data_IF_741490477158
#
_entry.id   IF_741490477158
#
_cell.length_a   1.000
_cell.length_b   1.000
_cell.length_c   1.000
_cell.angle_alpha   90.00
_cell.angle_beta   90.00
_cell.angle_gamma   90.00
#
_symmetry.space_group_name_H-M   'P 1'
#
loop_
_entity.id
_entity.type
_entity.pdbx_description
1 polymer ?
#
# COMPACT_ATOMS: atom_id res chain seq x y z
N UNK A 1 -5.60 -39.17 -31.80
CA UNK A 1 -4.36 -38.60 -32.63
C UNK A 1 -4.61 -38.19 -33.49
N UNK A 2 -3.80 -36.46 -33.48
CA UNK A 2 -3.99 -35.70 -34.40
C UNK A 2 -3.08 -36.21 -35.79
N UNK A 3 -3.59 -35.69 -37.01
CA UNK A 3 -2.93 -36.25 -38.36
C UNK A 3 -1.94 -35.18 -38.37
N UNK A 4 -0.47 -35.72 -39.67
CA UNK A 4 0.72 -35.54 -39.56
C UNK A 4 0.73 -33.80 -40.06
N UNK A 5 -0.60 -33.69 -40.85
CA UNK A 5 -1.06 -32.47 -41.62
C UNK A 5 -1.36 -30.51 -40.75
N UNK A 6 -1.88 -31.34 -39.43
CA UNK A 6 -2.74 -30.56 -38.38
C UNK A 6 -1.57 -29.96 -37.62
N UNK A 7 -0.56 -31.29 -37.27
CA UNK A 7 0.84 -30.56 -36.44
C UNK A 7 1.94 -29.89 -37.37
N UNK A 8 2.14 -29.71 -38.60
CA UNK A 8 3.14 -29.02 -39.48
C UNK A 8 2.05 -27.50 -39.63
N UNK A 9 0.49 -27.60 -39.47
CA UNK A 9 0.35 -26.60 -39.62
C UNK A 9 0.24 -25.23 -37.79
N UNK A 10 0.21 -26.60 -36.79
CA UNK A 10 0.38 -25.89 -35.67
C UNK A 10 2.18 -25.34 -35.23
N UNK A 11 3.12 -26.24 -35.84
CA UNK A 11 4.27 -25.90 -35.84
C UNK A 11 4.54 -24.75 -36.72
N UNK A 12 4.05 -24.03 -37.72
CA UNK A 12 3.71 -22.96 -38.86
C UNK A 12 3.65 -22.02 -38.12
N UNK A 13 2.62 -22.09 -37.69
CA UNK A 13 2.08 -20.69 -36.15
C UNK A 13 2.87 -20.59 -35.30
N UNK A 14 3.37 -21.28 -34.83
CA UNK A 14 3.95 -21.53 -33.69
C UNK A 14 5.70 -21.25 -33.81
N UNK A 15 5.82 -21.02 -34.86
CA UNK A 15 7.41 -20.48 -35.48
C UNK A 15 7.25 -19.20 -36.41
N UNK A 16 5.63 -18.80 -36.66
CA UNK A 16 5.71 -17.17 -37.20
C UNK A 16 5.19 -16.55 -35.63
N UNK A 17 4.11 -17.06 -34.43
CA UNK A 17 4.32 -16.49 -33.73
C UNK A 17 5.37 -16.13 -32.67
N UNK A 18 6.61 -16.67 -32.52
CA UNK A 18 8.01 -16.56 -32.45
C UNK A 18 8.88 -15.42 -32.74
N UNK A 19 8.60 -15.39 -34.74
CA UNK A 19 9.00 -14.50 -35.43
C UNK A 19 8.50 -13.16 -35.11
N UNK A 20 7.26 -12.90 -34.51
CA UNK A 20 6.77 -11.59 -34.56
C UNK A 20 7.22 -11.08 -32.87
N UNK A 21 7.66 -11.82 -32.28
CA UNK A 21 8.02 -11.68 -30.61
C UNK A 21 9.74 -11.09 -30.84
N UNK A 22 10.16 -10.94 -32.02
CA UNK A 22 11.60 -10.73 -32.17
C UNK A 22 11.84 -9.00 -32.85
N UNK A 23 10.62 -8.49 -32.65
CA UNK A 23 11.15 -6.85 -33.01
C UNK A 23 11.38 -6.40 -31.58
N UNK A 24 12.67 -6.08 -31.72
CA UNK A 24 12.76 -5.12 -30.37
C UNK A 24 11.91 -3.65 -30.48
N UNK A 25 10.64 -3.74 -29.45
CA UNK A 25 10.27 -2.93 -29.31
C UNK A 25 10.78 -1.32 -29.63
N UNK A 26 10.97 -0.67 -30.11
CA UNK A 26 11.56 0.83 -30.40
C UNK A 26 11.06 1.37 -28.60
N UNK A 27 12.21 1.96 -28.09
CA UNK A 27 12.15 2.50 -27.04
C UNK A 27 10.94 3.69 -26.97
N UNK A 28 10.97 4.41 -27.62
CA UNK A 28 9.18 4.78 -28.05
C UNK A 28 8.44 4.19 -27.74
N UNK A 29 8.26 2.96 -28.41
CA UNK A 29 6.64 2.28 -28.12
C UNK A 29 6.52 1.58 -26.74
N UNK A 30 8.03 1.57 -25.82
CA UNK A 30 8.16 1.32 -24.77
C UNK A 30 7.41 2.12 -23.81
N UNK A 31 7.68 3.46 -24.42
CA UNK A 31 6.99 4.47 -23.60
C UNK A 31 5.97 4.87 -23.40
N UNK A 32 5.51 4.59 -25.22
CA UNK A 32 4.27 5.15 -25.25
C UNK A 32 3.20 4.48 -25.10
N UNK A 33 3.94 2.65 -24.64
CA UNK A 33 2.61 1.82 -24.05
C UNK A 33 1.97 2.26 -23.05
N UNK A 34 0.56 2.37 -22.84
CA UNK A 34 -0.37 3.07 -21.51
C UNK A 34 0.28 2.03 -21.01
N UNK A 35 0.28 2.84 -19.39
CA UNK A 35 1.23 1.96 -18.24
C UNK A 35 -0.09 0.91 -18.12
N UNK A 36 0.59 -0.64 -17.61
CA UNK A 36 -0.25 -1.67 -17.26
C UNK A 36 -1.40 -1.29 -16.47
N UNK A 37 -2.60 -1.35 -16.91
CA UNK A 37 -3.43 -0.83 -16.04
C UNK A 37 -3.29 -2.64 -15.35
N UNK A 38 -3.31 -2.19 -13.98
CA UNK A 38 -3.36 -3.46 -12.93
C UNK A 38 -4.87 -4.16 -12.94
N UNK A 39 -5.00 -5.21 -14.01
CA UNK A 39 -5.93 -5.66 -13.55
C UNK A 39 -6.61 -6.08 -12.23
N UNK A 40 -7.94 -5.61 -11.96
CA UNK A 40 -8.62 -5.63 -10.96
C UNK A 40 -8.72 -7.45 -10.37
N UNK A 41 -7.92 -7.65 -9.16
CA UNK A 41 -8.14 -9.32 -8.83
C UNK A 41 -9.69 -10.15 -8.92
N UNK A 42 -9.12 -11.42 -9.39
CA UNK A 42 -10.52 -11.81 -9.66
C UNK A 42 -11.34 -12.54 -8.58
N UNK A 43 -10.38 -12.88 -7.67
CA UNK A 43 -10.61 -12.82 -6.11
C UNK A 43 -10.32 -12.93 -4.84
N UNK A 44 -11.05 -12.27 -3.73
CA UNK A 44 -10.57 -12.03 -2.35
C UNK A 44 -8.96 -12.64 -2.02
N UNK A 45 -8.98 -13.55 -2.70
CA UNK A 45 -7.63 -14.42 -1.67
C UNK A 45 -6.50 -13.79 -2.67
N UNK A 46 -6.72 -13.61 -3.87
CA UNK A 46 -5.40 -13.27 -4.99
C UNK A 46 -5.19 -11.34 -4.42
N UNK A 47 -6.30 -10.57 -3.89
CA UNK A 47 -6.06 -9.63 -3.76
C UNK A 47 -5.08 -9.78 -1.66
N UNK A 48 -5.53 -10.45 -1.67
CA UNK A 48 -4.87 -11.09 -0.18
C UNK A 48 -3.19 -11.61 -0.13
N UNK A 49 -3.08 -12.48 -1.90
CA UNK A 49 -1.80 -12.21 -1.82
C UNK A 49 -0.60 -11.32 -2.89
N UNK A 50 -1.21 -10.29 -2.99
CA UNK A 50 -1.23 -8.68 -3.82
C UNK A 50 -0.55 -8.32 -2.35
N UNK A 51 -1.47 -7.91 -1.61
CA UNK A 51 -1.44 -7.27 -0.25
C UNK A 51 -0.24 -7.75 0.44
N UNK A 52 0.36 -9.15 0.46
CA UNK A 52 1.40 -9.89 1.27
C UNK A 52 2.29 -9.42 0.29
N UNK A 53 2.34 -9.35 -1.20
CA UNK A 53 3.77 -8.73 -1.61
C UNK A 53 3.88 -7.51 -1.81
N UNK A 54 3.14 -6.63 -1.66
CA UNK A 54 3.26 -5.15 -1.01
C UNK A 54 4.04 -5.02 0.04
N UNK A 55 3.64 -5.94 1.24
CA UNK A 55 3.98 -5.75 2.48
C UNK A 55 5.72 -6.11 2.08
N UNK A 56 5.86 -7.18 1.26
CA UNK A 56 7.59 -7.67 1.52
C UNK A 56 8.30 -6.32 0.81
N UNK A 57 7.60 -5.91 -0.04
CA UNK A 57 7.99 -4.48 -0.85
C UNK A 57 8.23 -3.59 -0.12
N UNK A 58 7.45 -3.18 1.06
CA UNK A 58 7.56 -1.80 1.46
C UNK A 58 8.71 -2.23 2.87
N UNK A 59 8.54 -3.63 3.09
CA UNK A 59 9.70 -3.96 3.99
C UNK A 59 11.23 -3.88 3.32
N UNK A 60 11.28 -4.38 2.39
CA UNK A 60 12.61 -3.71 1.20
C UNK A 60 13.42 -2.35 1.31
N UNK A 61 11.83 -1.64 1.58
CA UNK A 61 12.28 -0.03 0.94
C UNK A 61 13.03 0.75 2.64
N UNK A 62 12.17 -0.35 3.84
CA UNK A 62 12.12 0.16 4.98
C UNK A 62 13.85 0.99 5.73
N UNK A 63 14.76 -0.23 4.76
CA UNK A 63 16.18 0.80 5.29
C UNK A 63 16.58 1.89 4.88
N UNK A 64 15.98 1.50 3.42
CA UNK A 64 16.34 3.13 3.03
C UNK A 64 15.44 4.43 3.39
N UNK A 65 14.62 4.19 3.68
CA UNK A 65 13.62 5.14 4.38
C UNK A 65 14.51 5.45 5.65
N UNK A 66 15.03 4.70 6.32
CA UNK A 66 15.45 4.76 7.86
C UNK A 66 16.56 5.65 7.55
N UNK A 67 17.70 5.28 6.70
CA UNK A 67 18.80 5.97 6.24
C UNK A 67 18.38 7.38 5.75
N UNK A 68 17.77 7.75 4.42
CA UNK A 68 17.17 9.18 3.89
C UNK A 68 16.52 10.02 5.16
N UNK A 69 15.83 9.38 6.02
CA UNK A 69 14.75 10.31 6.56
C UNK A 69 15.07 10.52 8.27
N UNK A 70 16.81 9.64 8.47
CA UNK A 70 17.56 9.85 9.65
C UNK A 70 16.33 9.27 10.51
N UNK A 71 15.66 8.18 10.50
CA UNK A 71 14.82 7.32 11.60
C UNK A 71 15.15 6.63 12.69
N UNK A 72 16.81 6.21 12.18
CA UNK A 72 17.27 5.70 13.37
C UNK A 72 17.12 6.29 14.66
N UNK A 73 17.20 7.36 14.65
CA UNK A 73 17.32 8.59 16.17
C UNK A 73 16.19 8.29 16.96
N UNK A 74 14.73 7.94 16.24
CA UNK A 74 13.55 7.84 16.72
C UNK A 74 12.42 6.42 16.59
N UNK A 75 13.27 5.56 16.08
CA UNK A 75 12.72 4.10 15.84
C UNK A 75 13.91 3.22 15.61
N UNK A 76 13.00 1.91 15.06
CA UNK A 76 14.15 0.79 14.51
C UNK A 76 13.03 0.57 13.61
N UNK A 77 13.96 -0.16 12.30
CA UNK A 77 13.46 -0.84 11.27
C UNK A 77 12.72 -2.32 11.93
N UNK A 78 12.81 -2.55 12.82
CA UNK A 78 11.67 -3.33 13.17
C UNK A 78 10.87 -3.37 13.64
N UNK A 79 10.61 -1.85 14.45
CA UNK A 79 9.37 -1.27 14.91
C UNK A 79 8.72 -0.81 13.88
N UNK A 80 8.97 -0.11 12.51
CA UNK A 80 9.11 0.04 11.47
C UNK A 80 8.10 -0.44 10.92
N UNK A 81 8.70 -2.07 10.67
CA UNK A 81 7.85 -3.01 9.93
C UNK A 81 7.04 -3.25 10.66
N UNK A 82 6.97 -3.45 11.71
CA UNK A 82 5.54 -3.91 12.65
C UNK A 82 4.42 -3.46 12.88
N UNK A 83 4.99 -1.77 12.86
CA UNK A 83 3.84 -0.22 12.59
C UNK A 83 3.04 -0.44 11.17
N UNK A 84 4.36 -1.32 10.04
CA UNK A 84 3.27 -0.98 8.94
C UNK A 84 2.28 -2.12 8.68
N UNK A 85 2.81 -3.66 9.31
CA UNK A 85 2.22 -4.69 9.20
C UNK A 85 0.66 -4.59 10.35
N UNK A 86 0.79 -3.68 11.49
CA UNK A 86 -0.26 -3.37 11.75
C UNK A 86 -1.45 -2.53 11.50
N UNK A 87 -0.82 -1.56 10.64
CA UNK A 87 -1.62 -0.98 9.43
C UNK A 87 -2.43 -1.59 8.51
N UNK A 88 -2.10 -2.45 7.77
CA UNK A 88 -2.27 -3.30 6.47
C UNK A 88 -3.13 -4.48 7.47
N UNK A 89 -3.27 -4.57 8.17
CA UNK A 89 -3.93 -5.62 9.20
C UNK A 89 -5.31 -4.84 9.41
N UNK A 90 -5.16 -4.06 10.23
CA UNK A 90 -6.64 -3.06 10.63
C UNK A 90 -7.45 -2.51 9.34
N UNK A 91 -6.46 -2.37 8.49
CA UNK A 91 -7.16 -2.49 6.95
C UNK A 91 -8.11 -3.28 6.62
N UNK A 92 -7.57 -4.74 6.49
CA UNK A 92 -8.10 -5.91 6.04
C UNK A 92 -9.55 -5.97 6.95
N UNK A 93 -9.29 -5.87 8.30
CA UNK A 93 -10.46 -6.25 9.50
C UNK A 93 -11.56 -5.38 9.23
N UNK A 94 -11.45 -4.18 8.90
CA UNK A 94 -11.92 -3.03 8.55
C UNK A 94 -12.71 -3.01 7.10
N UNK A 95 -12.46 -3.47 5.93
CA UNK A 95 -13.00 -4.18 4.93
C UNK A 95 -13.50 -5.34 5.06
N UNK A 96 -13.54 -6.55 6.41
CA UNK A 96 -14.21 -7.54 6.50
C UNK A 96 -15.25 -7.06 7.22
N UNK A 97 -15.42 -6.28 7.71
CA UNK A 97 -16.43 -5.51 8.84
C UNK A 97 -17.26 -5.01 8.23
N UNK A 98 -17.06 -3.84 7.30
CA UNK A 98 -17.83 -2.77 6.99
C UNK A 98 -18.21 -3.01 4.96
N UNK A 99 -17.58 -3.85 4.56
CA UNK A 99 -17.48 -4.19 3.02
C UNK A 99 -18.16 -5.52 3.05
N UNK A 100 -19.35 -5.53 2.07
CA UNK A 100 -19.91 -6.34 1.67
C UNK A 100 -19.68 -7.25 1.03
N UNK A 101 -19.71 -8.87 0.96
CA UNK A 101 -18.25 -9.61 0.72
C UNK A 101 -18.05 -9.42 -1.12
N UNK A 102 -18.65 -9.27 -1.58
CA UNK A 102 -18.91 -8.91 -3.15
C UNK A 102 -17.79 -8.12 -3.79
N UNK A 103 -18.46 -6.99 -2.96
CA UNK A 103 -17.08 -6.12 -3.03
C UNK A 103 -15.77 -5.64 -2.25
N UNK A 104 -15.32 -7.13 -1.44
CA UNK A 104 -14.42 -6.74 -0.97
C UNK A 104 -13.02 -6.97 -1.59
N UNK A 105 -12.85 -7.48 -2.85
CA UNK A 105 -11.65 -7.62 -3.70
C UNK A 105 -11.51 -6.43 -4.15
N UNK A 106 -12.27 -5.74 -4.74
CA UNK A 106 -12.38 -4.92 -5.29
C UNK A 106 -11.79 -3.51 -4.61
N UNK A 107 -12.39 -3.19 -3.43
CA UNK A 107 -12.41 -2.26 -2.53
C UNK A 107 -10.67 -2.25 -1.70
N UNK A 108 -10.47 -4.07 -1.37
CA UNK A 108 -9.12 -4.29 -1.00
C UNK A 108 -7.92 -3.47 -2.19
N UNK A 109 -8.22 -3.60 -3.42
CA UNK A 109 -7.11 -3.56 -4.29
C UNK A 109 -6.83 -2.14 -4.44
N UNK A 110 -8.62 -1.17 -4.62
CA UNK A 110 -8.17 0.18 -4.08
C UNK A 110 -7.34 0.51 -3.11
N UNK A 111 -7.53 -0.06 -1.96
CA UNK A 111 -6.33 0.26 -0.81
C UNK A 111 -5.23 0.14 -1.42
N UNK A 112 -4.74 -1.07 -1.75
CA UNK A 112 -3.56 -1.32 -2.24
C UNK A 112 -3.09 -0.51 -3.28
N UNK A 113 -3.51 -0.02 -4.20
CA UNK A 113 -3.10 0.96 -5.33
C UNK A 113 -2.83 1.92 -4.47
N UNK A 114 -3.91 2.59 -3.68
CA UNK A 114 -3.15 3.77 -2.99
C UNK A 114 -2.06 3.64 -1.91
N UNK A 115 -1.87 2.78 -1.28
CA UNK A 115 -0.52 2.20 -0.41
C UNK A 115 0.50 2.21 -1.59
N UNK A 116 0.48 1.89 -2.38
CA UNK A 116 1.60 2.08 -3.63
C UNK A 116 2.16 2.90 -4.15
N UNK A 117 1.14 3.79 -4.17
CA UNK A 117 1.40 5.86 -4.81
C UNK A 117 1.27 6.34 -3.41
N UNK A 118 1.33 5.99 -2.22
CA UNK A 118 2.13 6.55 -0.88
C UNK A 118 3.05 6.29 -0.47
N UNK A 119 3.49 4.84 -1.55
CA UNK A 119 5.15 4.38 -1.36
C UNK A 119 5.99 5.57 -2.74
N UNK A 120 5.48 5.08 -3.57
CA UNK A 120 5.80 6.34 -4.54
C UNK A 120 6.24 7.76 -4.41
N UNK A 121 5.26 8.59 -3.39
CA UNK A 121 5.55 9.43 -3.29
C UNK A 121 6.43 10.07 -2.11
N UNK A 122 6.48 8.72 -1.23
CA UNK A 122 7.64 8.45 0.04
C UNK A 122 9.09 8.34 -0.74
N UNK A 123 8.72 7.39 -1.35
CA UNK A 123 10.29 7.88 -2.61
C UNK A 123 10.78 9.00 -3.21
N UNK A 124 9.83 10.10 -3.70
CA UNK A 124 9.90 10.99 -4.31
C UNK A 124 9.82 12.31 -3.32
N UNK A 125 10.50 11.73 -2.13
CA UNK A 125 10.41 12.93 -1.23
C UNK A 125 9.22 13.80 -1.06
N UNK A 126 7.84 13.92 -1.13
CA UNK A 126 7.15 14.17 -0.97
C UNK A 126 6.47 14.54 0.28
N UNK A 127 7.16 13.39 1.16
CA UNK A 127 6.43 13.34 2.71
C UNK A 127 8.02 13.78 2.82
N UNK A 128 7.90 14.56 4.10
CA UNK A 128 8.78 15.25 5.28
C UNK A 128 8.75 14.27 6.36
N UNK A 129 9.71 13.93 7.18
CA UNK A 129 10.68 13.12 8.27
C UNK A 129 9.57 13.47 9.22
N UNK A 130 8.56 14.14 10.16
CA UNK A 130 8.04 14.47 10.90
C UNK A 130 6.66 13.63 10.24
N UNK A 131 6.40 13.29 9.28
CA UNK A 131 4.74 12.97 8.77
C UNK A 131 4.69 11.58 9.15
N UNK A 132 5.82 10.52 8.86
CA UNK A 132 6.26 9.47 9.17
C UNK A 132 6.45 9.67 10.62
N UNK A 133 7.55 9.96 11.37
CA UNK A 133 7.28 10.02 13.14
C UNK A 133 6.05 10.02 13.27
N UNK A 134 5.03 11.07 12.80
CA UNK A 134 3.57 11.16 13.52
C UNK A 134 2.52 9.93 12.92
N UNK A 135 2.84 9.57 11.97
CA UNK A 135 1.87 7.84 11.63
C UNK A 135 2.15 6.83 11.85
N UNK A 136 3.66 6.32 12.15
CA UNK A 136 4.09 5.09 12.40
C UNK A 136 4.98 5.00 13.80
N UNK A 137 5.58 5.97 14.32
CA UNK A 137 6.12 5.52 15.90
C UNK A 137 5.36 6.50 16.96
N UNK A 138 4.93 7.96 16.83
CA UNK A 138 4.01 8.28 17.52
C UNK A 138 2.72 8.61 17.34
N UNK A 139 1.87 7.50 16.89
CA UNK A 139 0.01 8.12 16.39
C UNK A 139 -0.51 8.42 17.76
N UNK A 140 0.26 8.28 18.51
CA UNK A 140 -0.93 8.35 20.47
C UNK A 140 -0.81 9.87 20.59
N UNK A 141 0.58 10.32 20.36
CA UNK A 141 0.93 12.19 20.63
C UNK A 141 -0.10 12.72 19.64
N UNK A 142 -0.79 12.12 18.63
CA UNK A 142 -1.83 12.84 17.90
C UNK A 142 -3.28 12.73 18.29
N UNK A 143 -3.47 11.41 18.97
CA UNK A 143 -4.66 11.24 19.68
C UNK A 143 -4.84 12.03 21.25
N UNK A 144 -3.93 11.91 21.87
CA UNK A 144 -4.07 12.39 23.16
C UNK A 144 -4.39 13.77 23.28
N UNK A 145 -4.04 14.78 22.76
CA UNK A 145 -4.58 16.27 21.98
C UNK A 145 -6.09 16.15 22.05
N UNK A 146 -6.48 14.89 21.61
CA UNK A 146 -8.21 14.76 21.07
C UNK A 146 -9.07 13.54 21.97
N UNK A 147 -8.24 13.52 23.22
CA UNK A 147 -8.70 12.48 24.26
C UNK A 147 -9.94 13.34 24.86
N UNK A 148 -11.04 12.91 25.22
CA UNK A 148 -12.02 13.81 25.61
C UNK A 148 -11.53 13.34 27.03
N UNK A 149 -11.31 14.60 27.84
CA UNK A 149 -11.25 15.25 29.40
C UNK A 149 -12.58 14.71 29.98
N UNK A 150 -12.80 14.86 31.06
CA UNK A 150 -13.49 14.70 31.52
C UNK A 150 -14.12 16.07 32.29
N UNK A 151 -15.50 16.12 32.15
CA UNK A 151 -16.11 17.94 31.62
C UNK A 151 -15.27 18.53 33.39
N UNK A 152 -15.52 17.95 33.90
CA UNK A 152 -14.56 18.53 35.33
C UNK A 152 -12.87 18.72 35.07
N UNK A 153 -12.32 18.17 34.28
CA UNK A 153 -10.85 18.50 34.06
C UNK A 153 -10.51 19.54 32.96
N UNK A 154 -11.53 19.64 32.25
CA UNK A 154 -12.20 20.85 31.49
C UNK A 154 -12.28 21.90 31.82
N UNK A 155 -13.42 22.12 33.16
CA UNK A 155 -13.63 23.50 33.77
C UNK A 155 -12.22 23.61 34.45
N UNK A 156 -12.23 22.74 35.65
CA UNK A 156 -10.95 23.17 36.14
C UNK A 156 -9.68 23.91 35.58
N UNK A 157 -9.38 23.00 34.20
CA UNK A 157 -8.23 23.81 33.43
C UNK A 157 -8.55 25.15 32.72
N UNK A 158 -9.92 25.39 32.59
CA UNK A 158 -10.24 26.82 31.77
C UNK A 158 -10.55 27.78 32.66
N UNK A 159 -9.83 27.69 33.87
CA UNK A 159 -9.63 28.64 35.10
C UNK A 159 -11.20 29.48 35.64
N UNK A 160 -12.34 28.87 35.41
CA UNK A 160 -13.26 28.97 35.66
C UNK A 160 -13.70 29.15 37.19
N UNK A 161 -13.44 30.43 37.90
CA UNK A 161 -14.19 30.21 39.57
C UNK A 161 -15.36 30.64 38.93
N UNK A 162 -16.38 29.60 39.47
CA UNK A 162 -17.41 30.21 40.00
C UNK A 162 -16.97 31.02 41.81
N UNK A 163 -17.52 32.20 41.28
CA UNK A 163 -17.51 33.11 42.41
C UNK A 163 -18.59 33.13 42.86
N UNK A 164 -18.72 32.20 43.82
CA UNK A 164 -19.82 31.88 45.29
C UNK A 164 -20.46 33.33 45.23
N UNK A 165 -21.36 33.79 45.06
CA UNK A 165 -22.37 35.20 45.40
C UNK A 165 -23.11 34.57 46.55
#
# INVERSE_FOLDING_TARGET
MRSASQRAVTRAIDRARRSLSTEKTPASALWSSPRPVDTPSRDYDEALRRGRALYRDVCREIPWVMDNYSMNEVTTATKLRRAVKDVMRAKIEELETKTRPENRANALDIALWRAREELIALEAHHYQRHHLITRFVNPRAVNASKAKRSAFVDDFLSGGRIELH
#
